data_IF_249783966483
#
_entry.id   IF_249783966483
#
_cell.length_a   1.000
_cell.length_b   1.000
_cell.length_c   1.000
_cell.angle_alpha   90.00
_cell.angle_beta   90.00
_cell.angle_gamma   90.00
#
_symmetry.space_group_name_H-M   'P 1'
#
loop_
_entity.id
_entity.type
_entity.pdbx_description
1 polymer ?
#
# COMPACT_ATOMS: atom_id res chain seq x y z
N UNK A 1 -18.01 -23.12 -20.88
CA UNK A 1 -17.57 -23.72 -19.08
C UNK A 1 -16.23 -22.64 -19.90
N UNK A 2 -16.12 -21.40 -19.42
CA UNK A 2 -14.59 -20.83 -19.34
C UNK A 2 -13.65 -20.59 -18.39
N UNK A 3 -12.69 -21.28 -19.05
CA UNK A 3 -11.64 -21.93 -18.31
C UNK A 3 -10.81 -20.17 -17.68
N UNK A 4 -10.97 -20.26 -16.27
CA UNK A 4 -10.25 -19.28 -15.83
C UNK A 4 -8.85 -19.52 -15.72
N UNK A 5 -8.04 -19.04 -16.72
CA UNK A 5 -6.61 -18.94 -16.57
C UNK A 5 -6.28 -17.93 -15.51
N UNK A 6 -6.30 -18.64 -14.07
CA UNK A 6 -5.72 -18.00 -13.77
C UNK A 6 -4.02 -17.56 -13.99
N UNK A 7 -3.82 -16.41 -14.29
CA UNK A 7 -2.12 -15.48 -14.77
C UNK A 7 -1.36 -15.39 -13.55
N UNK A 8 -1.02 -16.47 -12.86
CA UNK A 8 -0.16 -16.23 -12.31
C UNK A 8 1.15 -16.09 -12.23
N UNK A 9 1.61 -14.35 -12.00
CA UNK A 9 2.39 -13.22 -12.22
C UNK A 9 3.72 -14.61 -11.33
N UNK A 10 4.88 -13.89 -12.32
CA UNK A 10 6.33 -14.60 -11.87
C UNK A 10 6.27 -13.59 -10.16
N UNK A 11 7.33 -14.45 -9.45
CA UNK A 11 7.43 -14.49 -7.88
C UNK A 11 8.60 -13.22 -8.28
N UNK A 12 8.24 -12.07 -7.46
CA UNK A 12 9.44 -10.73 -7.20
C UNK A 12 10.89 -11.28 -6.87
N UNK A 13 11.57 -11.61 -8.26
CA UNK A 13 12.67 -11.32 -8.15
C UNK A 13 13.88 -10.43 -7.30
N UNK A 14 13.99 -10.86 -6.43
CA UNK A 14 15.42 -9.53 -5.66
C UNK A 14 16.70 -9.99 -7.35
N UNK A 15 16.98 -8.76 -7.60
CA UNK A 15 17.67 -8.99 -8.66
C UNK A 15 19.50 -9.27 -7.98
N UNK A 16 19.90 -10.64 -8.32
CA UNK A 16 21.11 -11.23 -8.39
C UNK A 16 21.32 -11.41 -9.99
N UNK A 17 22.67 -10.84 -10.20
CA UNK A 17 23.16 -10.54 -11.58
C UNK A 17 23.70 -12.20 -12.29
N UNK A 18 23.38 -11.99 -13.44
CA UNK A 18 24.29 -12.87 -14.26
C UNK A 18 23.72 -14.59 -14.47
N UNK A 19 23.37 -14.87 -15.75
CA UNK A 19 23.77 -15.94 -16.54
C UNK A 19 22.51 -16.82 -16.67
N UNK A 20 22.04 -16.72 -18.20
CA UNK A 20 21.49 -17.71 -18.71
C UNK A 20 20.62 -18.86 -17.75
N UNK A 21 19.51 -18.16 -18.67
CA UNK A 21 18.15 -19.16 -19.15
C UNK A 21 17.90 -20.56 -17.78
N UNK A 22 17.28 -19.90 -16.97
CA UNK A 22 16.50 -20.85 -16.35
C UNK A 22 15.09 -19.81 -15.34
N UNK A 23 13.82 -20.59 -15.46
CA UNK A 23 12.63 -19.52 -15.35
C UNK A 23 12.74 -19.60 -13.32
N UNK A 24 11.98 -18.26 -13.64
CA UNK A 24 11.29 -17.91 -11.69
C UNK A 24 11.74 -18.85 -10.88
N UNK A 25 13.63 -17.55 -10.49
CA UNK A 25 13.55 -17.88 -8.47
C UNK A 25 12.89 -17.13 -8.19
N UNK A 26 12.11 -17.88 -7.29
CA UNK A 26 11.37 -17.22 -5.88
C UNK A 26 12.33 -16.54 -5.05
N UNK A 27 11.55 -15.45 -4.75
CA UNK A 27 12.10 -14.96 -3.42
C UNK A 27 11.75 -15.72 -2.04
N UNK A 28 12.76 -16.76 -1.95
CA UNK A 28 13.10 -17.21 -0.63
C UNK A 28 13.28 -16.25 0.31
N UNK A 29 12.30 -16.50 1.75
CA UNK A 29 12.43 -15.56 2.38
C UNK A 29 13.14 -16.69 3.73
N UNK A 30 13.53 -16.28 4.47
CA UNK A 30 14.32 -17.11 5.29
C UNK A 30 13.78 -18.40 6.37
N UNK A 31 12.19 -18.00 5.92
CA UNK A 31 11.09 -19.56 6.42
C UNK A 31 11.16 -19.76 5.35
N UNK A 32 11.60 -20.06 4.10
CA UNK A 32 11.50 -21.17 3.22
C UNK A 32 9.82 -20.81 2.20
N UNK A 33 9.53 -19.48 2.61
CA UNK A 33 8.10 -19.25 1.93
C UNK A 33 8.43 -18.57 0.36
N UNK A 34 7.62 -19.04 -0.34
CA UNK A 34 7.82 -18.30 -1.80
C UNK A 34 6.37 -17.30 -1.65
N UNK A 35 7.19 -16.43 -2.10
CA UNK A 35 6.04 -14.91 -2.20
C UNK A 35 6.10 -14.25 -3.46
N UNK A 36 4.91 -14.20 -4.13
CA UNK A 36 4.60 -14.03 -5.51
C UNK A 36 4.11 -12.95 -5.69
N UNK A 37 4.38 -11.76 -6.78
CA UNK A 37 3.57 -10.29 -6.66
C UNK A 37 2.43 -9.88 -6.13
N UNK A 38 1.21 -10.91 -6.59
CA UNK A 38 -0.03 -10.93 -6.50
C UNK A 38 -0.20 -11.17 -4.75
N UNK A 39 0.71 -11.77 -3.89
CA UNK A 39 0.58 -11.79 -3.18
C UNK A 39 0.85 -10.67 -1.89
N UNK A 40 1.78 -9.66 -2.49
CA UNK A 40 1.91 -8.60 -1.77
C UNK A 40 1.22 -7.13 -2.56
N UNK A 41 1.09 -6.93 -3.30
CA UNK A 41 0.69 -5.89 -4.61
C UNK A 41 -0.63 -6.55 -5.53
N UNK A 42 -1.96 -5.46 -5.04
CA UNK A 42 -2.77 -5.62 -6.29
C UNK A 42 -3.30 -4.26 -6.12
N UNK A 43 -4.05 -4.00 -7.56
CA UNK A 43 -4.50 -2.90 -8.50
C UNK A 43 -5.93 -3.40 -8.69
N UNK A 44 -6.96 -3.06 -7.98
CA UNK A 44 -8.45 -3.13 -7.99
C UNK A 44 -8.68 -2.05 -8.32
N UNK A 45 -10.29 -2.11 -9.05
CA UNK A 45 -11.28 -1.22 -9.70
C UNK A 45 -12.63 -1.40 -9.16
N UNK A 46 -13.68 -0.50 -8.53
CA UNK A 46 -14.94 -0.88 -8.44
C UNK A 46 -15.28 0.51 -8.73
N UNK A 47 -16.57 0.11 -8.81
CA UNK A 47 -17.77 1.34 -8.73
C UNK A 47 -18.69 1.74 -7.84
N UNK A 48 -18.62 2.85 -7.20
CA UNK A 48 -18.98 3.25 -6.09
C UNK A 48 -20.48 3.20 -5.65
N UNK A 49 -21.20 2.41 -4.49
CA UNK A 49 -22.50 2.34 -4.46
C UNK A 49 -23.07 2.51 -2.94
N UNK A 50 -22.26 3.23 -2.55
CA UNK A 50 -22.52 4.00 -1.28
C UNK A 50 -23.02 2.93 0.15
N UNK A 51 -22.89 1.85 -0.09
CA UNK A 51 -23.25 1.36 0.88
C UNK A 51 -22.29 1.03 2.10
N UNK A 52 -22.68 0.87 3.48
CA UNK A 52 -22.22 0.52 4.52
C UNK A 52 -21.31 -0.20 4.80
N UNK A 53 -19.85 0.14 5.34
CA UNK A 53 -19.18 -1.61 5.67
C UNK A 53 -18.76 -2.27 4.13
N UNK A 54 -18.76 -1.85 2.95
CA UNK A 54 -18.53 -2.18 1.59
C UNK A 54 -16.92 -3.57 1.70
N UNK A 55 -17.40 -4.16 1.57
CA UNK A 55 -15.70 -5.20 1.20
C UNK A 55 -15.05 -5.19 0.28
N UNK A 56 -14.02 -4.71 -0.29
CA UNK A 56 -13.29 -4.74 -1.37
C UNK A 56 -12.37 -6.36 -1.53
N UNK A 57 -12.52 -7.16 -2.16
CA UNK A 57 -11.67 -8.56 -1.76
C UNK A 57 -10.81 -8.10 -2.73
N UNK A 58 -9.17 -7.58 -2.92
CA UNK A 58 -8.50 -7.37 -3.75
C UNK A 58 -7.10 -8.36 -3.55
N UNK A 59 -7.48 -10.02 -2.41
CA UNK A 59 -6.25 -10.89 -2.71
C UNK A 59 -5.39 -10.60 -1.40
N UNK A 60 -5.26 -9.00 -0.84
CA UNK A 60 -3.82 -8.71 -0.25
C UNK A 60 -4.37 -8.74 1.40
N UNK A 61 -3.73 -9.65 1.65
CA UNK A 61 -3.50 -9.55 3.68
C UNK A 61 -3.21 -8.48 4.46
N UNK A 62 -3.89 -7.49 4.20
CA UNK A 62 -3.69 -6.65 5.20
C UNK A 62 -3.84 -6.74 6.68
N UNK A 63 -4.79 -7.32 7.37
CA UNK A 63 -4.88 -7.78 8.52
C UNK A 63 -3.75 -8.23 9.41
N UNK A 64 -3.66 -9.45 8.98
CA UNK A 64 -1.73 -10.36 9.36
C UNK A 64 -0.94 -10.05 8.94
N UNK A 65 -0.79 -9.13 7.56
CA UNK A 65 0.95 -8.73 7.43
C UNK A 65 1.03 -7.36 7.37
N UNK A 66 -0.02 -6.40 7.44
CA UNK A 66 0.00 -5.05 7.57
C UNK A 66 0.17 -4.54 6.06
N UNK A 67 0.27 -3.40 5.73
CA UNK A 67 0.39 -2.76 4.31
C UNK A 67 -0.24 -1.35 4.26
N UNK A 68 -0.20 -0.89 3.12
CA UNK A 68 -0.85 0.56 2.64
C UNK A 68 -2.13 0.21 1.08
N UNK A 69 -3.19 0.84 1.39
CA UNK A 69 -4.05 1.22 0.66
C UNK A 69 -4.54 2.56 -0.17
N UNK A 70 -3.47 3.07 -1.21
CA UNK A 70 -3.97 4.26 -1.75
C UNK A 70 -5.17 4.07 -2.74
N UNK A 71 -5.71 5.16 -2.46
CA UNK A 71 -7.28 5.52 -3.21
C UNK A 71 -7.39 6.01 -4.16
N UNK A 72 -7.96 6.47 -5.63
CA UNK A 72 -8.62 7.34 -6.16
C UNK A 72 -9.56 6.84 -6.75
N UNK A 73 -10.30 8.08 -6.59
CA UNK A 73 -11.71 8.63 -7.19
C UNK A 73 -10.74 8.56 -9.24
N UNK A 74 -11.59 7.96 -9.80
CA UNK A 74 -11.09 8.17 -11.33
C UNK A 74 -11.87 8.50 -11.59
N UNK A 75 -13.69 8.92 -11.48
CA UNK A 75 -14.22 9.66 -12.56
C UNK A 75 -14.47 11.50 -12.17
N UNK A 76 -13.39 11.67 -11.26
CA UNK A 76 -13.40 13.38 -10.20
C UNK A 76 -12.65 13.43 -10.19
N UNK A 77 -12.04 14.76 -9.61
CA UNK A 77 -10.81 15.31 -8.90
C UNK A 77 -10.76 15.64 -7.36
N UNK A 78 -10.96 14.32 -6.49
CA UNK A 78 -10.76 14.03 -5.67
C UNK A 78 -9.57 13.58 -5.25
N UNK A 79 -8.84 14.19 -4.29
CA UNK A 79 -7.33 13.49 -3.56
C UNK A 79 -7.06 12.35 -3.61
N UNK A 80 -5.97 11.91 -3.57
CA UNK A 80 -5.97 10.85 -3.59
C UNK A 80 -5.32 10.36 -1.95
N UNK A 81 -5.41 9.10 -1.61
CA UNK A 81 -6.37 8.89 -0.34
C UNK A 81 -5.37 7.75 0.24
N UNK A 82 -4.56 7.95 1.15
CA UNK A 82 -3.49 6.61 1.55
C UNK A 82 -3.91 6.15 3.36
N UNK A 83 -4.07 4.95 3.45
CA UNK A 83 -4.87 4.61 4.65
C UNK A 83 -3.93 3.26 4.54
N UNK A 84 -2.90 3.17 6.13
CA UNK A 84 -1.98 2.49 6.59
C UNK A 84 -2.41 1.70 7.69
N UNK A 85 -1.86 0.35 8.09
CA UNK A 85 -1.62 -0.44 9.51
C UNK A 85 -1.27 0.23 10.29
N UNK A 86 0.05 0.91 10.02
CA UNK A 86 0.49 1.60 11.37
C UNK A 86 0.08 2.52 11.93
N UNK A 87 -0.73 3.61 10.66
CA UNK A 87 -1.26 4.83 11.17
C UNK A 87 -2.86 4.28 11.96
N UNK A 88 -3.01 3.18 11.28
CA UNK A 88 -4.14 2.75 11.80
C UNK A 88 -5.35 3.06 10.80
N UNK A 89 -6.54 2.15 10.08
CA UNK A 89 -7.72 2.37 9.25
C UNK A 89 -8.37 3.96 9.35
N UNK A 90 -7.89 4.80 10.38
CA UNK A 90 -9.07 6.08 10.49
C UNK A 90 -8.48 7.02 9.93
N UNK A 91 -6.83 7.18 9.70
CA UNK A 91 -5.79 8.21 9.53
C UNK A 91 -5.29 7.67 8.41
N UNK A 92 -5.67 8.76 7.54
CA UNK A 92 -4.90 9.25 5.94
C UNK A 92 -4.21 10.42 5.69
N UNK A 93 -3.67 10.34 5.50
CA UNK A 93 -2.98 11.52 4.43
C UNK A 93 -3.64 11.26 2.39
N UNK A 94 -2.99 12.81 2.31
CA UNK A 94 -3.40 13.03 0.48
C UNK A 94 -1.66 13.03 0.20
N UNK A 95 -1.65 12.35 -0.52
CA UNK A 95 -0.22 12.06 -1.26
C UNK A 95 0.01 13.56 -2.45
N UNK A 96 -0.81 14.07 -2.71
CA UNK A 96 -1.65 15.48 -3.45
C UNK A 96 -1.42 16.17 -3.27
N UNK A 97 -1.17 16.45 -1.76
CA UNK A 97 -1.08 17.49 -0.50
C UNK A 97 0.06 17.57 0.17
N UNK A 98 -0.12 19.20 0.57
CA UNK A 98 0.75 19.49 1.61
C UNK A 98 0.08 19.17 3.54
N UNK A 99 -0.99 18.74 3.28
CA UNK A 99 -1.91 18.83 4.63
C UNK A 99 -1.57 17.91 5.72
N UNK A 100 -1.77 17.86 6.81
CA UNK A 100 -1.52 16.89 7.69
C UNK A 100 -2.42 15.88 7.65
N UNK A 101 -1.51 14.50 8.75
CA UNK A 101 -2.88 13.61 8.80
C UNK A 101 -4.03 14.30 9.20
N UNK A 102 -5.15 13.61 8.23
CA UNK A 102 -6.42 13.83 8.74
C UNK A 102 -7.36 12.21 9.11
N UNK A 103 -8.03 12.44 9.57
CA UNK A 103 -9.16 11.43 9.82
C UNK A 103 -10.66 11.24 10.02
N UNK A 104 -11.05 9.43 9.28
CA UNK A 104 -12.45 9.75 9.34
C UNK A 104 -12.65 7.91 9.81
N UNK A 105 -14.05 7.76 9.33
CA UNK A 105 -14.10 6.17 9.94
C UNK A 105 -13.27 5.52 9.04
N UNK A 106 -12.43 5.44 7.63
CA UNK A 106 -11.48 4.74 7.13
C UNK A 106 -11.58 4.01 6.45
N UNK A 107 -11.16 3.08 6.64
CA UNK A 107 -10.90 1.27 6.77
C UNK A 107 -10.45 0.55 7.54
N UNK A 108 -11.26 -0.64 7.18
CA UNK A 108 -10.79 -1.83 8.15
C UNK A 108 -9.99 -2.80 7.63
N UNK A 109 -9.00 -3.19 7.95
CA UNK A 109 -8.25 -3.99 6.82
C UNK A 109 -7.97 -5.22 7.22
N UNK A 110 -8.67 -6.26 6.31
CA UNK A 110 -8.91 -7.53 6.14
C UNK A 110 -7.59 -8.43 6.02
N UNK A 111 -7.98 -9.58 5.89
CA UNK A 111 -6.88 -10.94 5.87
C UNK A 111 -7.06 -10.76 4.02
N UNK A 112 -7.77 -10.67 3.11
CA UNK A 112 -8.12 -10.47 1.71
C UNK A 112 -8.88 -9.33 1.17
N UNK A 113 -8.21 -8.30 1.83
CA UNK A 113 -8.53 -6.81 1.33
C UNK A 113 -8.79 -5.48 2.55
N UNK A 114 -9.99 -4.94 2.18
CA UNK A 114 -9.60 -3.78 3.18
C UNK A 114 -11.47 -3.84 2.97
N UNK A 115 -12.09 -3.25 4.39
CA UNK A 115 -13.74 -2.65 4.06
C UNK A 115 -13.62 -1.18 4.74
N UNK A 116 -14.56 -0.77 3.43
CA UNK A 116 -14.80 0.92 3.54
C UNK A 116 -15.50 1.13 4.56
N UNK A 117 -15.37 2.16 5.47
CA UNK A 117 -16.15 2.40 6.47
C UNK A 117 -17.20 2.98 6.08
N UNK A 118 -18.84 3.43 7.02
CA UNK A 118 -19.46 4.12 6.79
C UNK A 118 -19.09 5.60 6.53
N UNK A 119 -18.37 6.56 7.50
CA UNK A 119 -18.75 7.85 6.89
C UNK A 119 -17.33 8.24 5.68
N UNK A 120 -16.49 7.02 5.48
CA UNK A 120 -15.79 7.15 4.29
C UNK A 120 -15.98 7.07 2.94
N UNK A 121 -17.49 6.81 2.25
CA UNK A 121 -17.81 6.37 1.68
C UNK A 121 -17.80 7.91 0.87
N UNK A 122 -18.03 9.40 0.52
CA UNK A 122 -17.79 10.27 0.44
C UNK A 122 -16.43 10.50 -0.73
N UNK A 123 -15.35 10.21 0.25
CA UNK A 123 -13.67 9.92 -0.60
C UNK A 123 -13.40 8.62 -1.28
N UNK A 124 -14.38 7.31 -1.09
CA UNK A 124 -13.97 6.03 -1.28
C UNK A 124 -15.41 5.04 -1.96
N UNK A 125 -16.33 5.59 -1.70
CA UNK A 125 -17.26 4.74 -2.41
C UNK A 125 -18.69 5.18 -2.69
N UNK A 126 -18.53 6.40 -3.02
CA UNK A 126 -19.95 8.15 -3.61
C UNK A 126 -20.99 6.93 -4.86
N UNK A 127 -21.62 6.65 -4.77
CA UNK A 127 -22.95 5.65 -5.77
C UNK A 127 -22.66 6.63 -6.98
N UNK A 128 -22.43 5.56 -8.00
CA UNK A 128 -22.26 5.40 -9.38
C UNK A 128 -20.89 6.24 -9.98
N UNK A 129 -19.58 6.39 -8.53
CA UNK A 129 -18.54 6.91 -9.17
C UNK A 129 -17.15 6.21 -8.98
N UNK A 130 -16.51 5.53 -9.84
CA UNK A 130 -15.46 4.94 -10.19
C UNK A 130 -13.94 5.15 -9.36
N UNK A 131 -13.71 4.02 -8.86
CA UNK A 131 -12.36 4.33 -8.54
C UNK A 131 -11.79 3.05 -8.88
N UNK A 132 -10.06 3.00 -8.14
CA UNK A 132 -9.12 2.28 -8.47
C UNK A 132 -8.28 2.65 -7.47
N UNK A 133 -7.61 1.26 -6.35
CA UNK A 133 -6.43 1.38 -5.10
C UNK A 133 -5.34 0.15 -6.06
N UNK A 134 -4.15 1.06 -5.03
CA UNK A 134 -3.02 0.28 -5.33
C UNK A 134 -2.60 -0.32 -3.76
N UNK A 135 -2.86 -1.45 -3.57
CA UNK A 135 -2.68 -2.15 -2.53
C UNK A 135 -0.94 -2.94 -2.11
N UNK A 136 -0.17 -2.22 -1.25
CA UNK A 136 0.98 -2.74 -0.84
C UNK A 136 0.52 -3.58 0.82
N UNK A 137 1.22 -5.05 0.38
CA UNK A 137 1.46 -5.63 1.83
C UNK A 137 2.90 -5.17 2.39
N UNK A 138 3.16 -5.16 3.05
CA UNK A 138 4.34 -5.32 3.94
C UNK A 138 5.28 -6.59 3.95
N UNK A 139 6.73 -6.55 3.04
CA UNK A 139 7.20 -7.69 2.96
C UNK A 139 8.40 -7.60 3.14
N UNK A 140 9.85 -8.01 3.69
CA UNK A 140 10.85 -7.75 3.25
C UNK A 140 10.86 -7.94 2.21
N UNK A 141 12.23 -7.00 1.37
CA UNK A 141 12.70 -6.81 0.42
C UNK A 141 11.96 -6.12 -0.83
N UNK A 142 10.83 -5.83 0.14
CA UNK A 142 9.54 -5.44 -1.03
C UNK A 142 8.81 -3.57 -1.05
N UNK A 143 8.35 -3.75 0.61
CA UNK A 143 7.32 -2.88 0.88
C UNK A 143 7.57 -2.65 2.84
N UNK A 144 7.95 -1.37 3.28
CA UNK A 144 7.18 -1.38 4.39
C UNK A 144 6.64 0.06 5.02
N UNK A 145 6.15 0.16 6.00
CA UNK A 145 6.24 1.95 6.69
C UNK A 145 6.47 1.64 8.18
N UNK A 146 7.16 2.72 8.23
CA UNK A 146 7.36 3.20 9.57
C UNK A 146 7.05 4.66 9.65
N UNK A 147 6.43 4.56 11.09
CA UNK A 147 6.22 6.00 12.00
C UNK A 147 6.89 6.32 12.75
N UNK A 148 7.46 7.30 12.61
CA UNK A 148 8.89 7.63 13.93
C UNK A 148 8.08 8.90 14.49
N UNK A 149 8.96 9.76 15.67
CA UNK A 149 8.63 11.61 16.04
C UNK A 149 10.10 11.74 15.98
N UNK A 150 10.09 12.87 15.34
CA UNK A 150 11.02 13.83 15.15
C UNK A 150 12.07 14.07 16.64
N UNK A 151 13.49 13.74 16.79
CA UNK A 151 14.17 14.51 17.58
C UNK A 151 15.14 15.43 17.69
N UNK A 152 15.11 15.86 16.26
CA UNK A 152 16.00 17.10 15.99
C UNK A 152 18.05 16.72 15.96
N UNK A 153 17.74 15.30 15.87
CA UNK A 153 19.19 14.49 16.34
C UNK A 153 19.70 14.26 14.65
N UNK A 154 20.20 14.99 14.13
CA UNK A 154 21.26 14.77 12.98
C UNK A 154 22.07 12.96 12.74
N UNK A 155 21.74 12.32 12.11
CA UNK A 155 22.65 11.53 11.97
C UNK A 155 21.88 9.70 12.51
N UNK A 156 20.44 10.26 12.53
CA UNK A 156 19.69 9.35 13.57
C UNK A 156 18.78 8.38 12.19
N UNK A 157 18.93 7.11 12.79
CA UNK A 157 19.17 6.10 12.22
C UNK A 157 17.44 5.59 11.91
N UNK A 158 16.38 4.95 10.88
CA UNK A 158 15.12 4.87 11.60
C UNK A 158 15.07 3.20 10.69
N UNK A 159 15.05 2.62 11.53
CA UNK A 159 14.69 1.06 11.77
C UNK A 159 13.69 1.26 10.53
N UNK A 160 13.84 -0.10 9.82
CA UNK A 160 12.52 -1.07 8.74
C UNK A 160 12.68 -2.30 8.64
N UNK A 161 11.90 -3.02 8.07
CA UNK A 161 11.58 -4.81 8.07
C UNK A 161 12.27 -5.42 6.55
N UNK A 162 12.72 -4.39 6.02
CA UNK A 162 12.32 -4.84 4.06
C UNK A 162 14.19 -5.64 4.36
N UNK A 163 14.74 -5.86 5.09
CA UNK A 163 15.75 -6.88 5.48
C UNK A 163 17.39 -6.43 4.33
N UNK A 164 17.01 -5.43 3.28
CA UNK A 164 18.00 -5.02 2.45
C UNK A 164 17.91 -3.45 2.60
N UNK A 165 18.71 -2.55 1.87
CA UNK A 165 18.85 -1.39 1.53
C UNK A 165 17.55 -0.98 0.58
N UNK A 166 16.73 0.43 0.76
CA UNK A 166 15.66 0.55 0.65
C UNK A 166 16.21 1.21 -0.96
N UNK A 167 15.58 0.53 -2.27
CA UNK A 167 15.46 1.59 -3.27
C UNK A 167 14.80 2.98 -3.64
N UNK A 168 13.77 2.89 -2.78
CA UNK A 168 13.17 4.33 -2.71
C UNK A 168 12.62 4.37 -0.97
N UNK A 169 12.66 5.78 -0.81
CA UNK A 169 12.19 6.19 0.39
C UNK A 169 11.38 7.49 0.44
N UNK A 170 10.06 7.57 0.37
CA UNK A 170 9.23 8.12 0.95
C UNK A 170 9.02 8.95 2.03
N UNK A 171 8.94 9.74 2.59
CA UNK A 171 8.70 10.50 4.10
C UNK A 171 7.52 11.78 3.94
N UNK A 172 6.74 11.87 4.75
CA UNK A 172 6.19 12.76 4.50
C UNK A 172 6.23 13.07 6.58
N UNK A 173 5.88 14.70 6.90
CA UNK A 173 5.44 15.20 8.29
C UNK A 173 4.37 14.78 8.76
N UNK A 174 3.32 14.19 8.83
CA UNK A 174 1.66 14.01 9.60
C UNK A 174 1.37 14.91 10.59
N UNK A 175 2.08 15.63 11.06
CA UNK A 175 1.47 16.51 12.50
C UNK A 175 1.52 17.65 12.04
N UNK A 176 2.06 18.39 10.80
CA UNK A 176 1.48 19.40 10.73
C UNK A 176 0.97 20.08 8.85
N UNK A 177 0.21 21.09 8.49
CA UNK A 177 0.15 21.57 7.55
C UNK A 177 1.32 21.99 6.76
N UNK A 178 1.26 22.10 5.41
CA UNK A 178 2.40 22.13 4.44
C UNK A 178 3.61 21.94 4.53
N UNK A 179 3.59 20.45 4.91
CA UNK A 179 4.85 19.73 4.84
C UNK A 179 4.77 18.90 3.36
N UNK A 180 5.73 19.05 2.83
CA UNK A 180 5.93 18.47 1.50
C UNK A 180 6.40 16.88 1.48
N UNK A 181 5.96 16.29 0.61
CA UNK A 181 6.32 14.91 0.68
C UNK A 181 7.68 14.89 0.65
N UNK A 182 8.95 14.51 -0.10
CA UNK A 182 10.36 14.13 0.15
C UNK A 182 10.16 12.57 -0.12
N UNK A 183 11.21 12.71 -1.26
CA UNK A 183 11.22 11.15 -2.04
C UNK A 183 12.81 11.00 -2.20
N UNK A 184 13.47 9.93 -1.90
CA UNK A 184 14.78 9.54 -2.09
C UNK A 184 14.46 8.30 -2.79
N UNK A 185 15.57 8.16 -3.77
CA UNK A 185 15.61 7.38 -4.59
C UNK A 185 17.40 6.84 -5.19
N UNK A 186 17.73 5.35 -5.11
CA UNK A 186 19.11 4.72 -5.25
C UNK A 186 19.68 5.21 -6.72
N UNK A 187 18.49 5.86 -7.51
CA UNK A 187 19.52 6.32 -8.85
C UNK A 187 19.90 8.00 -8.89
N UNK A 188 19.65 8.72 -7.72
CA UNK A 188 20.24 10.05 -7.58
C UNK A 188 21.46 10.34 -6.82
#
# INVERSE_FOLDING_TARGET
>A
MLNEFTKKEAPIQGLAGLGGGVPSRLLTLASGEITYVDDVFSTFLWEGNSTNSRAIANGIDLSGKGGLTWIKLRSGTDNHILYDTERGGSNFLSSDLTAAENSNDGLTFNSNGFTIAVNSQAYTNANGSDYCSWTFRKCPKFFDIVTFSGNSTAGREISHSLGSTPGMVIVKRRDAASSKWAVWHTSY
#
